data_IF_942133472028
#
_entry.id   IF_942133472028
#
_cell.length_a   1.000
_cell.length_b   1.000
_cell.length_c   1.000
_cell.angle_alpha   90.00
_cell.angle_beta   90.00
_cell.angle_gamma   90.00
#
_symmetry.space_group_name_H-M   'P 1'
#
loop_
_entity.id
_entity.type
_entity.pdbx_description
1 polymer ?
#
# COMPACT_ATOMS: atom_id res chain seq x y z
N UNK A 1 4.24 44.91 -0.23
CA UNK A 1 5.32 44.39 -1.51
C UNK A 1 4.83 42.66 -1.25
N UNK A 2 4.45 41.62 -2.17
CA UNK A 2 4.54 40.69 -2.18
C UNK A 2 5.37 39.87 -1.53
N UNK A 3 5.35 39.00 -0.92
CA UNK A 3 6.22 37.89 -0.59
C UNK A 3 6.18 36.68 -1.73
N UNK A 4 7.05 36.58 -2.19
CA UNK A 4 7.00 35.32 -3.03
C UNK A 4 6.58 33.92 -2.47
N UNK A 5 5.65 33.36 -2.20
CA UNK A 5 5.38 32.07 -2.44
C UNK A 5 6.36 31.42 -3.38
N UNK A 6 7.42 30.67 -2.25
CA UNK A 6 7.93 29.62 -3.08
C UNK A 6 6.82 28.81 -3.26
N UNK A 7 6.43 28.20 -4.44
CA UNK A 7 5.91 27.03 -5.08
C UNK A 7 6.70 26.11 -5.31
N UNK A 8 6.67 24.92 -4.21
CA UNK A 8 7.13 23.85 -4.47
C UNK A 8 6.89 23.61 -5.79
N UNK A 9 8.20 22.89 -6.91
CA UNK A 9 7.62 22.63 -8.02
C UNK A 9 6.41 21.50 -8.23
N UNK A 10 5.98 21.46 -9.01
CA UNK A 10 4.53 20.10 -8.57
C UNK A 10 5.41 19.05 -9.35
N UNK A 11 6.22 18.36 -8.23
CA UNK A 11 6.41 17.15 -8.42
C UNK A 11 6.41 16.48 -9.32
N UNK A 12 6.55 16.36 -10.80
CA UNK A 12 5.99 15.49 -11.87
C UNK A 12 6.10 14.17 -11.32
N UNK A 13 5.52 12.80 -10.97
CA UNK A 13 6.47 11.96 -10.17
C UNK A 13 6.64 11.17 -11.79
N UNK A 14 7.61 10.49 -11.01
CA UNK A 14 8.43 9.27 -12.10
C UNK A 14 7.27 8.36 -12.59
N UNK A 15 7.77 7.90 -13.90
CA UNK A 15 6.87 6.41 -14.28
C UNK A 15 6.97 5.03 -13.01
N UNK A 16 7.75 5.37 -12.34
CA UNK A 16 8.13 4.04 -10.88
C UNK A 16 7.39 4.79 -9.93
N UNK A 17 7.64 6.02 -9.88
CA UNK A 17 6.42 6.15 -8.23
C UNK A 17 4.92 6.18 -8.96
N UNK A 18 4.60 6.59 -9.93
CA UNK A 18 3.05 6.27 -10.50
C UNK A 18 2.82 4.84 -10.07
N UNK A 19 3.56 3.78 -11.03
CA UNK A 19 3.63 2.70 -10.28
C UNK A 19 2.84 1.84 -9.53
N UNK A 20 4.05 2.89 -8.26
CA UNK A 20 4.09 2.42 -7.16
C UNK A 20 3.21 2.79 -6.56
N UNK A 21 2.04 4.06 -6.79
CA UNK A 21 1.30 4.54 -6.13
C UNK A 21 -0.13 4.07 -6.31
N UNK A 22 -0.13 3.39 -7.60
CA UNK A 22 -0.89 2.08 -8.19
C UNK A 22 -1.17 1.18 -7.19
N UNK A 23 -0.33 0.55 -6.74
CA UNK A 23 0.10 -0.41 -6.32
C UNK A 23 -0.57 0.20 -4.61
N UNK A 24 -0.44 1.12 -4.47
CA UNK A 24 -0.73 1.73 -2.92
C UNK A 24 -2.57 1.88 -2.74
N UNK A 25 -2.55 1.99 -3.84
CA UNK A 25 -4.54 3.15 -4.00
C UNK A 25 -5.18 1.41 -4.04
N UNK A 26 -4.31 -0.15 -4.49
CA UNK A 26 -4.89 -1.09 -4.35
C UNK A 26 -5.09 -1.76 -3.26
N UNK A 27 -4.03 -1.39 -2.76
CA UNK A 27 -3.69 -1.94 -1.28
C UNK A 27 -4.37 -1.16 -0.46
N UNK A 28 -5.24 -0.22 -0.89
CA UNK A 28 -6.05 0.75 0.27
C UNK A 28 -7.32 0.14 0.08
N UNK A 29 -7.77 -0.07 -1.35
CA UNK A 29 -9.23 -0.84 -1.53
C UNK A 29 -9.27 -2.17 -0.67
N UNK A 30 -8.09 -2.95 -0.90
CA UNK A 30 -8.38 -4.53 -0.33
C UNK A 30 -8.48 -4.74 0.91
N UNK A 31 -8.02 -3.58 1.60
CA UNK A 31 -7.61 -3.42 3.30
C UNK A 31 -8.94 -2.80 3.49
N UNK A 32 -9.57 -2.12 3.32
CA UNK A 32 -10.86 -1.53 3.10
C UNK A 32 -12.19 -2.04 3.31
N UNK A 33 -12.13 -3.03 2.22
CA UNK A 33 -12.94 -4.62 1.79
C UNK A 33 -12.85 -5.66 2.98
N UNK A 34 -11.55 -5.96 3.84
CA UNK A 34 -11.27 -6.39 4.81
C UNK A 34 -11.47 -6.11 5.94
N UNK A 35 -11.92 -4.51 6.44
CA UNK A 35 -11.53 -4.02 7.89
C UNK A 35 -13.28 -4.29 7.72
N UNK A 36 -13.86 -4.07 6.34
CA UNK A 36 -15.76 -4.07 6.32
C UNK A 36 -16.55 -5.24 6.23
N UNK A 37 -15.69 -6.85 5.93
CA UNK A 37 -15.46 -7.59 6.20
C UNK A 37 -15.54 -8.29 7.51
N UNK A 38 -14.61 -8.62 7.72
CA UNK A 38 -13.89 -8.78 9.32
C UNK A 38 -13.15 -8.08 10.51
N UNK A 39 -13.33 -6.82 10.09
CA UNK A 39 -12.92 -5.80 11.10
C UNK A 39 -11.74 -5.37 10.98
N UNK A 40 -10.90 -4.53 11.52
CA UNK A 40 -9.92 -3.68 11.56
C UNK A 40 -8.73 -4.72 12.34
N UNK A 41 -8.74 -5.42 13.23
CA UNK A 41 -7.54 -6.10 13.79
C UNK A 41 -7.54 -7.76 12.57
N UNK A 42 -8.31 -7.70 11.97
CA UNK A 42 -8.06 -8.97 10.82
C UNK A 42 -7.38 -8.86 9.73
N UNK A 43 -7.79 -7.55 8.98
CA UNK A 43 -7.11 -6.27 7.84
C UNK A 43 -5.77 -6.36 8.00
N UNK A 44 -5.34 -5.51 9.61
CA UNK A 44 -3.86 -5.51 9.74
C UNK A 44 -3.16 -7.10 10.37
N UNK A 45 -3.69 -7.75 10.47
CA UNK A 45 -3.06 -8.75 11.09
C UNK A 45 -3.20 -9.56 9.88
N UNK A 46 -3.53 -9.56 8.69
CA UNK A 46 -3.53 -10.25 7.26
C UNK A 46 -2.24 -9.16 6.20
N UNK A 47 -2.15 -8.39 6.40
CA UNK A 47 -1.38 -7.76 6.06
C UNK A 47 0.21 -7.91 6.41
N UNK A 48 -0.18 -7.78 7.91
CA UNK A 48 1.27 -8.62 8.52
C UNK A 48 1.77 -9.52 8.16
N UNK A 49 0.96 -10.28 8.05
CA UNK A 49 1.23 -11.84 7.67
C UNK A 49 1.65 -11.79 6.00
N UNK A 50 1.12 -11.05 5.45
CA UNK A 50 1.39 -11.04 3.95
C UNK A 50 2.68 -10.77 3.87
N UNK A 51 3.16 -9.34 4.31
CA UNK A 51 4.60 -8.33 4.64
C UNK A 51 5.55 -9.96 5.20
N UNK A 52 5.24 -10.77 5.81
CA UNK A 52 6.34 -11.57 6.86
C UNK A 52 6.33 -12.57 5.45
N UNK A 53 5.15 -13.34 4.38
CA UNK A 53 5.32 -14.21 3.42
C UNK A 53 6.54 -13.72 2.44
N UNK A 54 6.24 -12.01 2.42
CA UNK A 54 7.42 -11.86 1.09
C UNK A 54 8.47 -11.61 1.62
N UNK A 55 9.21 -11.30 3.02
CA UNK A 55 10.40 -11.04 3.48
C UNK A 55 10.88 -12.70 3.69
N UNK A 56 9.78 -13.91 4.05
CA UNK A 56 10.18 -15.39 3.99
C UNK A 56 10.43 -15.99 2.40
N UNK A 57 10.56 -15.22 1.46
CA UNK A 57 9.99 -15.50 -0.65
C UNK A 57 8.68 -16.39 -0.08
N UNK A 58 8.10 -16.86 0.81
CA UNK A 58 6.95 -17.76 0.68
C UNK A 58 5.48 -17.25 -0.15
N UNK A 59 5.35 -15.69 -0.73
CA UNK A 59 4.63 -15.39 -1.62
C UNK A 59 4.34 -16.70 -3.01
N UNK A 60 2.73 -16.86 -3.26
CA UNK A 60 2.47 -17.83 -4.08
C UNK A 60 3.22 -19.47 -3.99
N UNK A 61 3.58 -19.73 -2.62
CA UNK A 61 3.44 -21.27 -2.05
C UNK A 61 2.27 -21.55 -1.71
N UNK A 62 1.53 -22.67 -2.03
CA UNK A 62 0.06 -22.73 -1.05
C UNK A 62 0.45 -23.36 0.30
N UNK A 63 -0.17 -22.70 1.24
CA UNK A 63 -0.06 -23.22 2.80
C UNK A 63 -0.29 -24.67 2.91
N UNK A 64 0.51 -25.32 3.34
CA UNK A 64 1.02 -26.75 4.13
C UNK A 64 0.01 -27.03 5.00
N UNK A 65 -0.55 -27.60 4.70
CA UNK A 65 -2.14 -28.61 5.24
C UNK A 65 -1.99 -29.04 6.94
#
# INVERSE_FOLDING_TARGET
MTTPETEAPAATLTPEEQSKDLFFTRLGEISQEMVTAHGRDFAMGALVLAARWIAEGRIGQPKPH
#
